data_IF_924736877574
#
_entry.id   IF_924736877574
#
_cell.length_a   1.000
_cell.length_b   1.000
_cell.length_c   1.000
_cell.angle_alpha   90.00
_cell.angle_beta   90.00
_cell.angle_gamma   90.00
#
_symmetry.space_group_name_H-M   'P 1'
#
loop_
_entity.id
_entity.type
_entity.pdbx_description
1 polymer ?
#
# COMPACT_ATOMS: atom_id res chain seq x y z
N UNK A 1 5.96 30.79 13.41
CA UNK A 1 6.66 30.97 12.23
C UNK A 1 6.42 30.19 10.66
N UNK A 2 6.62 30.68 9.82
CA UNK A 2 6.34 29.49 8.54
C UNK A 2 7.21 28.07 8.54
N UNK A 3 7.81 27.85 9.82
CA UNK A 3 8.15 25.85 9.62
C UNK A 3 7.18 25.82 9.99
N UNK A 4 6.46 25.99 11.47
CA UNK A 4 5.33 25.16 12.07
C UNK A 4 4.25 24.69 11.00
N UNK A 5 4.03 25.58 9.98
CA UNK A 5 3.01 25.51 9.31
C UNK A 5 3.63 24.32 8.04
N UNK A 6 5.24 24.55 7.51
CA UNK A 6 5.47 23.85 6.81
C UNK A 6 5.37 22.16 7.41
N UNK A 7 5.69 21.48 8.87
CA UNK A 7 5.73 20.59 9.13
C UNK A 7 4.52 20.23 9.20
N UNK A 8 3.23 20.81 9.35
CA UNK A 8 1.71 20.20 9.38
C UNK A 8 1.13 20.12 8.24
N UNK A 9 2.30 20.74 7.09
CA UNK A 9 1.89 20.28 5.36
C UNK A 9 1.32 18.94 5.16
N UNK A 10 0.16 18.57 4.71
CA UNK A 10 0.50 17.35 3.92
C UNK A 10 1.32 16.80 3.02
N UNK A 11 2.29 15.89 3.21
CA UNK A 11 3.14 15.34 2.47
C UNK A 11 2.99 13.83 1.90
N UNK A 12 2.79 14.03 0.45
CA UNK A 12 2.62 12.67 -0.36
C UNK A 12 4.65 11.76 -0.39
N UNK A 13 4.55 11.18 -0.21
CA UNK A 13 5.72 9.67 -0.11
C UNK A 13 6.17 9.55 -1.54
N UNK A 14 6.92 9.49 -1.75
CA UNK A 14 7.25 9.07 -3.12
C UNK A 14 6.79 7.56 -3.67
N UNK A 15 6.16 7.85 -4.95
CA UNK A 15 5.73 6.58 -5.25
C UNK A 15 6.27 6.52 -7.08
N UNK A 16 6.20 5.44 -7.90
CA UNK A 16 6.19 5.76 -8.99
C UNK A 16 5.36 5.78 -9.98
N UNK A 17 5.54 6.68 -10.78
CA UNK A 17 4.56 6.99 -12.14
C UNK A 17 4.29 5.68 -12.94
N UNK A 18 2.79 5.89 -13.64
CA UNK A 18 2.60 4.68 -14.27
C UNK A 18 3.87 3.83 -15.16
N UNK A 19 4.18 4.84 -15.85
CA UNK A 19 5.51 4.20 -17.31
C UNK A 19 6.73 3.40 -15.88
N UNK A 20 6.20 3.50 -14.49
CA UNK A 20 7.50 2.65 -14.16
C UNK A 20 7.22 1.57 -13.53
N UNK A 21 5.87 1.38 -12.93
CA UNK A 21 5.08 -0.22 -12.58
C UNK A 21 5.45 -0.96 -13.67
N UNK A 22 6.10 -2.18 -13.24
CA UNK A 22 6.24 -3.08 -13.79
C UNK A 22 4.91 -4.23 -13.44
N UNK A 23 4.61 -5.28 -14.56
CA UNK A 23 3.90 -6.37 -13.75
C UNK A 23 4.72 -7.31 -12.86
N UNK A 24 6.09 -7.45 -12.95
CA UNK A 24 6.82 -8.12 -12.13
C UNK A 24 7.14 -7.50 -10.81
N UNK A 25 7.09 -6.19 -10.76
CA UNK A 25 7.15 -5.69 -9.71
C UNK A 25 6.51 -6.02 -9.05
N UNK A 26 4.96 -5.60 -9.32
CA UNK A 26 3.48 -5.65 -8.53
C UNK A 26 3.52 -7.99 -8.13
N UNK A 27 3.99 -8.38 -9.09
CA UNK A 27 3.77 -9.90 -8.55
C UNK A 27 4.81 -10.00 -7.54
N UNK A 28 6.19 -9.53 -7.64
CA UNK A 28 7.27 -9.34 -6.72
C UNK A 28 6.54 -8.65 -5.24
N UNK A 29 6.26 -8.30 -5.19
CA UNK A 29 6.01 -6.78 -4.18
C UNK A 29 4.32 -7.90 -2.93
N UNK A 30 3.48 -8.67 -3.91
CA UNK A 30 2.55 -9.58 -3.80
C UNK A 30 2.96 -11.14 -2.99
N UNK A 31 4.29 -11.35 -3.29
CA UNK A 31 4.77 -12.57 -3.20
C UNK A 31 5.02 -13.17 -1.82
N UNK A 32 4.80 -12.44 -0.77
CA UNK A 32 4.84 -12.14 0.52
C UNK A 32 3.63 -12.22 1.30
N UNK A 33 3.48 -13.39 1.54
CA UNK A 33 1.92 -13.29 2.71
C UNK A 33 1.48 -12.03 3.53
N UNK A 34 2.28 -11.59 3.98
CA UNK A 34 2.15 -10.41 4.92
C UNK A 34 1.82 -9.19 3.79
N UNK A 35 2.56 -8.83 3.01
CA UNK A 35 2.15 -7.78 2.15
C UNK A 35 0.84 -8.20 1.19
N UNK A 36 0.71 -9.44 1.01
CA UNK A 36 -0.54 -9.58 0.47
C UNK A 36 -2.09 -9.24 1.64
N UNK A 37 -1.82 -9.47 2.49
CA UNK A 37 -2.59 -9.14 3.86
C UNK A 37 -3.28 -8.04 4.17
N UNK A 38 -1.82 -7.13 3.80
CA UNK A 38 -1.85 -5.70 3.79
C UNK A 38 -3.14 -4.93 2.57
N UNK A 39 -2.31 -5.35 1.38
CA UNK A 39 -3.49 -5.26 -0.03
C UNK A 39 -4.81 -5.52 0.31
N UNK A 40 -5.19 -6.94 0.87
CA UNK A 40 -6.67 -6.98 1.15
C UNK A 40 -7.03 -6.28 2.28
N UNK A 41 -6.96 -6.06 2.97
CA UNK A 41 -7.28 -5.00 3.72
C UNK A 41 -7.60 -3.57 3.16
N UNK A 42 -6.40 -2.73 2.96
CA UNK A 42 -6.59 -1.58 1.91
C UNK A 42 -7.64 -1.70 0.72
N UNK A 43 -8.02 -2.67 0.25
CA UNK A 43 -8.61 -3.28 -0.86
C UNK A 43 -10.37 -2.99 0.08
N UNK A 44 -10.46 -2.99 1.13
CA UNK A 44 -11.87 -3.27 2.05
C UNK A 44 -12.09 -2.06 2.25
N UNK A 45 -10.76 -1.23 2.60
CA UNK A 45 -11.62 0.38 3.36
C UNK A 45 -10.45 1.19 2.14
N UNK A 46 -11.41 2.61 2.11
CA UNK A 46 -10.21 3.74 1.12
C UNK A 46 -8.85 3.88 1.69
N UNK A 47 -8.90 4.21 2.99
CA UNK A 47 -7.67 4.77 3.65
C UNK A 47 -7.03 3.93 5.10
N UNK A 48 -6.15 4.28 5.82
CA UNK A 48 -5.90 3.24 6.63
C UNK A 48 -4.61 3.99 6.78
N UNK A 49 -4.65 3.86 8.37
CA UNK A 49 -3.17 4.41 9.38
C UNK A 49 -2.75 3.30 9.39
N UNK A 50 -0.71 3.13 9.71
CA UNK A 50 0.03 2.23 9.72
C UNK A 50 -0.55 1.46 11.01
N UNK A 51 -0.61 1.90 11.99
CA UNK A 51 -1.74 1.18 13.73
C UNK A 51 -2.76 0.34 13.42
N UNK A 52 -3.39 0.37 11.68
CA UNK A 52 -4.86 -0.21 11.77
C UNK A 52 -4.20 -1.91 11.29
N UNK A 53 -2.47 -1.86 11.28
CA UNK A 53 -1.85 -3.32 10.76
C UNK A 53 -1.10 -4.10 11.44
N UNK A 54 -1.41 -3.72 13.26
CA UNK A 54 -0.67 -4.22 13.70
C UNK A 54 -0.84 -5.30 14.17
N UNK A 55 -1.92 -5.62 14.10
CA UNK A 55 -2.09 -7.03 14.03
C UNK A 55 -1.91 -8.12 12.96
N UNK A 56 -1.45 -7.90 12.07
CA UNK A 56 -0.85 -8.69 11.02
C UNK A 56 0.94 -8.34 10.99
N UNK A 57 1.68 -7.52 11.45
CA UNK A 57 2.56 -6.94 11.44
C UNK A 57 3.53 -6.32 12.48
N UNK A 58 4.79 -6.05 13.36
CA UNK A 58 5.26 -5.38 13.85
C UNK A 58 5.30 -3.78 13.28
N UNK A 59 5.67 -2.79 13.91
CA UNK A 59 5.79 -1.89 13.59
C UNK A 59 7.09 -1.40 12.55
N UNK A 60 8.14 -1.95 12.73
CA UNK A 60 9.53 -1.99 12.28
C UNK A 60 9.51 -2.88 10.70
N UNK A 61 8.45 -3.98 10.67
CA UNK A 61 8.63 -4.89 9.50
C UNK A 61 7.43 -4.61 8.78
N UNK A 62 6.45 -3.58 9.28
CA UNK A 62 5.24 -3.35 8.40
C UNK A 62 6.14 -2.11 7.60
N UNK A 63 6.88 -1.21 8.26
CA UNK A 63 7.73 -0.11 7.72
C UNK A 63 8.18 -0.36 6.53
N UNK A 64 8.93 -1.30 6.60
CA UNK A 64 8.99 -1.90 5.53
C UNK A 64 8.92 -2.43 4.42
N UNK A 65 7.59 -3.12 4.81
CA UNK A 65 6.42 -3.77 3.58
C UNK A 65 5.66 -3.32 2.86
N UNK A 66 5.27 -1.87 3.78
CA UNK A 66 5.09 -0.38 3.30
C UNK A 66 5.88 -0.15 2.52
N UNK A 67 6.89 0.77 3.05
CA UNK A 67 7.87 0.55 1.43
C UNK A 67 7.94 -0.14 0.09
N UNK A 68 7.91 -1.24 0.20
CA UNK A 68 8.16 -2.68 -0.71
C UNK A 68 7.12 -2.20 -1.71
N UNK A 69 5.40 -2.19 -1.05
CA UNK A 69 4.67 -1.94 -1.66
C UNK A 69 4.47 -0.55 -2.66
N UNK A 70 4.71 0.55 -1.71
CA UNK A 70 4.60 2.23 -2.12
C UNK A 70 5.78 1.93 -3.35
N UNK A 71 6.81 0.88 -3.72
CA UNK A 71 8.15 1.28 -4.59
C UNK A 71 7.67 0.56 -5.75
N UNK A 72 6.68 -0.41 -5.41
CA UNK A 72 6.06 -1.40 -6.68
C UNK A 72 4.85 -1.01 -7.42
N UNK A 73 4.48 0.39 -6.58
CA UNK A 73 3.25 1.17 -7.17
C UNK A 73 1.80 0.61 -6.97
N UNK A 74 1.83 -0.02 -5.81
CA UNK A 74 0.76 -1.08 -5.38
C UNK A 74 -0.11 0.13 -4.35
N UNK A 75 0.53 1.01 -3.60
CA UNK A 75 -0.36 2.43 -2.52
C UNK A 75 0.90 3.12 -2.63
N UNK A 76 -0.17 4.43 -2.05
CA UNK A 76 0.41 5.62 -2.01
C UNK A 76 0.43 5.90 -0.24
N UNK A 77 0.98 6.26 0.15
CA UNK A 77 0.98 7.47 1.60
C UNK A 77 1.32 8.51 1.79
N UNK A 78 0.65 9.33 2.37
CA UNK A 78 0.85 11.17 2.83
C UNK A 78 1.45 10.64 4.58
N UNK A 79 1.63 11.70 5.19
CA UNK A 79 1.73 12.78 6.25
C UNK A 79 1.24 14.04 6.03
N UNK A 80 0.39 13.88 6.84
CA UNK A 80 -0.74 15.26 7.36
C UNK A 80 -0.26 14.95 9.18
N UNK A 81 0.13 16.45 9.31
CA UNK A 81 1.43 16.61 10.67
C UNK A 81 1.54 14.96 11.10
N UNK A 82 1.50 14.38 11.99
CA UNK A 82 2.22 12.69 12.71
C UNK A 82 1.29 11.66 12.05
N UNK A 83 0.26 11.98 11.57
CA UNK A 83 -0.42 10.88 10.90
C UNK A 83 0.13 10.55 9.71
N UNK A 84 -0.21 9.23 9.47
CA UNK A 84 0.14 8.70 7.70
C UNK A 84 -0.92 8.14 7.68
N UNK A 85 -1.25 8.18 6.58
CA UNK A 85 -2.60 7.97 5.69
C UNK A 85 -1.98 6.60 4.76
N UNK A 86 -2.47 5.95 4.36
CA UNK A 86 -1.81 4.84 3.05
C UNK A 86 -3.09 4.25 2.47
N UNK A 87 -3.30 4.37 1.36
CA UNK A 87 -4.48 3.51 -0.01
C UNK A 87 -4.16 3.32 -0.84
N UNK A 88 -4.48 2.07 -1.59
CA UNK A 88 -4.51 1.38 -2.26
C UNK A 88 -4.43 2.11 -3.99
N UNK A 89 -3.97 2.16 -4.67
CA UNK A 89 -4.11 2.39 -5.80
C UNK A 89 -4.82 1.70 -6.78
N UNK A 90 -6.00 1.35 -6.32
CA UNK A 90 -6.92 0.29 -7.06
C UNK A 90 -7.01 0.69 -8.56
N UNK A 91 -7.62 1.62 -8.95
CA UNK A 91 -8.33 2.23 -10.10
C UNK A 91 -6.73 1.79 -11.50
N UNK A 92 -5.65 2.50 -10.44
CA UNK A 92 -4.65 2.31 -11.50
C UNK A 92 -3.97 0.80 -11.84
N UNK A 93 -4.03 0.08 -10.77
CA UNK A 93 -3.21 -1.32 -11.36
C UNK A 93 -4.72 -1.85 -11.95
N UNK A 94 -5.73 -1.81 -11.63
CA UNK A 94 -7.03 -2.48 -12.61
C UNK A 94 -6.79 -2.08 -13.91
N UNK A 95 -6.59 -0.77 -14.18
CA UNK A 95 -6.50 -0.51 -15.53
C UNK A 95 -5.48 -1.22 -16.13
N UNK A 96 -4.52 -1.33 -15.43
CA UNK A 96 -3.30 -1.85 -15.76
C UNK A 96 -3.25 -3.02 -16.36
N UNK A 97 -3.34 -3.63 -15.26
CA UNK A 97 -3.51 -5.14 -15.02
C UNK A 97 -4.88 -5.68 -14.68
N UNK A 98 -5.64 -5.56 -15.61
CA UNK A 98 -7.24 -6.24 -15.32
C UNK A 98 -7.40 -7.43 -14.97
N UNK A 99 -8.39 -7.24 -13.90
CA UNK A 99 -8.75 -8.72 -13.11
C UNK A 99 -7.34 -9.35 -12.36
N UNK A 100 -6.60 -8.35 -12.34
CA UNK A 100 -5.26 -9.22 -11.35
C UNK A 100 -5.26 -9.17 -9.85
N UNK A 101 -5.35 -7.81 -9.55
CA UNK A 101 -5.54 -7.87 -7.68
C UNK A 101 -7.32 -8.57 -7.84
N UNK A 102 -8.43 -8.50 -8.52
CA UNK A 102 -9.69 -9.37 -8.10
C UNK A 102 -9.03 -10.82 -7.68
N UNK A 103 -8.47 -11.47 -8.94
CA UNK A 103 -8.15 -12.58 -9.22
C UNK A 103 -7.30 -13.40 -7.33
N UNK A 104 -6.43 -12.13 -7.38
CA UNK A 104 -5.36 -12.56 -6.04
C UNK A 104 -6.08 -12.55 -4.98
N UNK A 105 -6.90 -11.86 -4.82
CA UNK A 105 -7.76 -11.58 -3.18
C UNK A 105 -9.00 -12.71 -3.46
N UNK A 106 -9.24 -13.00 -4.62
CA UNK A 106 -10.49 -14.25 -4.18
C UNK A 106 -9.74 -15.19 -4.41
N UNK A 107 -8.35 -15.37 -4.88
CA UNK A 107 -7.73 -16.85 -4.27
C UNK A 107 -7.49 -16.79 -3.17
N UNK A 108 -6.63 -15.89 -2.37
CA UNK A 108 -6.72 -15.96 -1.15
C UNK A 108 -7.85 -16.00 -0.33
N UNK A 109 -8.86 -15.96 -0.42
CA UNK A 109 -9.81 -15.90 0.31
C UNK A 109 -9.95 -18.00 0.59
N UNK A 110 -9.70 -18.40 -0.76
CA UNK A 110 -9.43 -19.94 -0.66
C UNK A 110 -8.59 -20.73 0.19
N UNK A 111 -7.78 -19.74 0.69
CA UNK A 111 -6.36 -20.74 0.86
C UNK A 111 -6.43 -21.11 2.54
N UNK A 112 -6.10 -22.30 2.93
CA UNK A 112 -6.03 -22.24 4.26
C UNK A 112 -5.35 -21.38 5.32
N UNK A 113 -6.10 -21.18 6.51
CA UNK A 113 -4.94 -20.59 7.18
C UNK A 113 -4.07 -21.02 7.75
#
# INVERSE_FOLDING_TARGET
MSQETIDSAPRTLWYPEREDITIYGILAALSDPTRLAIVRKLALHEEQCPFDFLDIASKQNLTHHLKVLREAGLIKSRYEGRNKFIWLRRDLIDDMFPGLLDGLLTAVEHLPP
#
